data_IF_895148471768
#
_entry.id   IF_895148471768
#
_cell.length_a   1.000
_cell.length_b   1.000
_cell.length_c   1.000
_cell.angle_alpha   90.00
_cell.angle_beta   90.00
_cell.angle_gamma   90.00
#
_symmetry.space_group_name_H-M   'P 1'
#
loop_
_entity.id
_entity.type
_entity.pdbx_description
1 polymer ?
#
# COMPACT_ATOMS: atom_id res chain seq x y z
N UNK A 1 31.84 16.88 -26.00
CA UNK A 1 31.08 15.22 -26.59
C UNK A 1 29.92 15.95 -25.56
N UNK A 2 28.75 15.87 -25.93
CA UNK A 2 27.81 16.14 -25.13
C UNK A 2 26.58 14.85 -24.94
N UNK A 3 25.74 14.77 -23.99
CA UNK A 3 24.61 13.62 -23.53
C UNK A 3 23.67 14.18 -23.77
N UNK A 4 22.67 14.11 -24.22
CA UNK A 4 21.11 14.31 -24.81
C UNK A 4 20.17 12.89 -23.56
N UNK A 5 19.61 13.26 -22.82
CA UNK A 5 18.81 12.46 -21.96
C UNK A 5 17.03 13.50 -21.83
N UNK A 6 16.14 11.62 -22.49
CA UNK A 6 14.82 12.47 -22.13
C UNK A 6 14.36 11.47 -21.42
N UNK A 7 14.12 11.79 -20.35
CA UNK A 7 12.97 10.49 -19.32
C UNK A 7 11.67 10.77 -19.22
N UNK A 8 10.63 10.06 -19.35
CA UNK A 8 9.59 10.31 -18.77
C UNK A 8 9.02 8.87 -17.53
N UNK A 9 8.40 9.64 -16.63
CA UNK A 9 8.18 8.29 -15.32
C UNK A 9 6.42 8.86 -15.15
N UNK A 10 5.39 7.89 -14.90
CA UNK A 10 4.45 7.29 -15.07
C UNK A 10 3.86 6.66 -13.82
N UNK A 11 3.58 6.98 -12.80
CA UNK A 11 3.14 6.29 -11.79
C UNK A 11 1.33 6.07 -11.53
N UNK A 12 0.85 4.85 -11.34
CA UNK A 12 -0.62 5.31 -11.55
C UNK A 12 -0.54 4.37 -10.24
N UNK A 13 -1.68 4.72 -9.32
CA UNK A 13 -2.16 3.87 -8.28
C UNK A 13 -3.86 3.47 -8.11
N UNK A 14 -4.27 2.23 -8.28
CA UNK A 14 -5.70 1.97 -8.20
C UNK A 14 -6.18 1.23 -6.83
N UNK A 15 -6.69 1.79 -6.08
CA UNK A 15 -7.27 1.29 -5.22
C UNK A 15 -8.82 1.00 -5.07
N UNK A 16 -9.78 0.05 -4.54
CA UNK A 16 -11.02 -0.49 -4.50
C UNK A 16 -11.16 -1.07 -3.08
N UNK A 17 -12.04 -0.64 -2.43
CA UNK A 17 -12.77 -1.16 -0.66
C UNK A 17 -14.22 -1.26 -1.19
N UNK A 18 -14.75 -2.60 -0.42
CA UNK A 18 -16.31 -2.50 -0.32
C UNK A 18 -16.33 -3.19 1.09
N UNK A 19 -17.27 -2.43 1.99
CA UNK A 19 -17.45 -3.10 3.08
C UNK A 19 -19.01 -2.96 3.24
N UNK A 20 -19.40 -3.91 4.22
CA UNK A 20 -20.20 -4.10 4.91
C UNK A 20 -20.36 -4.06 6.12
N UNK A 21 -21.61 -3.34 6.44
CA UNK A 21 -21.75 -3.14 8.04
C UNK A 21 -22.54 -3.30 8.65
N UNK A 22 -22.56 -3.97 10.00
CA UNK A 22 -24.03 -4.24 10.72
C UNK A 22 -23.71 -4.09 12.41
N UNK A 23 -25.03 -3.23 12.16
CA UNK A 23 -24.75 -2.59 13.31
C UNK A 23 -26.20 -2.95 14.30
N UNK A 24 -26.33 -3.68 15.56
CA UNK A 24 -27.71 -3.73 16.36
C UNK A 24 -27.17 -3.26 18.18
N UNK A 25 -28.32 -2.96 18.40
CA UNK A 25 -28.18 -2.77 19.90
C UNK A 25 -29.64 -4.00 20.29
N UNK A 26 -28.92 -4.46 21.33
CA UNK A 26 -29.48 -5.74 22.22
C UNK A 26 -29.97 -5.23 23.80
N UNK A 27 -31.33 -5.27 23.84
CA UNK A 27 -31.36 -4.87 25.47
C UNK A 27 -31.17 -3.90 26.16
N UNK A 28 -30.92 -2.23 25.37
CA UNK A 28 -30.05 -1.13 25.56
C UNK A 28 -29.38 -0.88 26.50
N UNK A 29 -28.19 -2.76 26.27
CA UNK A 29 -27.53 -2.89 26.82
C UNK A 29 -25.98 -3.06 26.44
N UNK A 30 -26.42 -3.95 25.00
CA UNK A 30 -25.45 -4.66 24.66
C UNK A 30 -25.53 -3.66 22.68
N UNK A 31 -23.95 -3.56 22.76
CA UNK A 31 -23.92 -2.74 21.50
C UNK A 31 -23.00 -3.59 20.20
N UNK A 32 -23.64 -4.21 19.77
CA UNK A 32 -23.08 -4.74 18.45
C UNK A 32 -22.84 -4.30 17.14
N UNK A 33 -21.39 -3.89 16.39
CA UNK A 33 -20.99 -3.46 15.65
C UNK A 33 -20.10 -4.51 14.87
N UNK A 34 -20.26 -5.09 13.41
CA UNK A 34 -19.86 -6.29 12.97
C UNK A 34 -19.65 -5.71 11.18
N UNK A 35 -18.11 -5.11 10.75
CA UNK A 35 -17.93 -4.95 9.45
C UNK A 35 -17.03 -5.73 8.83
N UNK A 36 -17.13 -6.49 7.57
CA UNK A 36 -16.76 -7.70 6.74
C UNK A 36 -16.29 -6.69 5.18
N UNK A 37 -15.53 -6.99 4.87
CA UNK A 37 -14.97 -6.54 3.99
C UNK A 37 -13.74 -6.80 3.29
N UNK A 38 -13.37 -6.30 1.67
CA UNK A 38 -12.46 -7.11 0.76
C UNK A 38 -11.42 -5.32 0.76
N UNK A 39 -10.50 -5.68 0.39
CA UNK A 39 -9.35 -4.39 -0.26
C UNK A 39 -8.58 -5.18 -1.03
N UNK A 40 -8.53 -4.08 -2.20
CA UNK A 40 -7.44 -4.50 -3.51
C UNK A 40 -6.93 -3.53 -4.08
N UNK A 41 -5.82 -3.54 -4.01
CA UNK A 41 -5.04 -2.29 -4.48
C UNK A 41 -3.95 -2.79 -5.76
N UNK A 42 -3.31 -1.78 -6.20
CA UNK A 42 -2.68 -2.21 -7.75
C UNK A 42 -1.74 -0.94 -7.87
N UNK A 43 -0.49 -1.11 -8.26
CA UNK A 43 0.38 -0.05 -8.19
C UNK A 43 1.14 -0.28 -9.37
N UNK A 44 1.56 0.68 -10.46
CA UNK A 44 1.63 0.85 -11.84
C UNK A 44 2.84 1.67 -11.84
N UNK A 45 3.72 0.86 -12.65
CA UNK A 45 5.47 2.08 -12.99
C UNK A 45 5.24 1.83 -14.20
N UNK A 46 5.86 3.12 -14.84
CA UNK A 46 6.23 2.85 -16.35
C UNK A 46 7.30 4.17 -16.23
N UNK A 47 8.61 3.54 -17.15
CA UNK A 47 9.69 4.69 -16.99
C UNK A 47 10.07 4.43 -18.27
N UNK A 48 9.93 5.18 -19.38
CA UNK A 48 10.83 5.42 -20.64
C UNK A 48 11.95 6.44 -20.45
N UNK A 49 12.86 5.97 -20.62
CA UNK A 49 13.72 6.84 -21.14
C UNK A 49 14.61 6.55 -22.71
N UNK A 50 15.17 7.74 -22.91
CA UNK A 50 15.74 7.67 -24.31
C UNK A 50 17.36 8.29 -23.91
N UNK A 51 18.53 7.94 -24.32
CA UNK A 51 20.01 8.74 -24.05
C UNK A 51 20.60 8.45 -25.21
N UNK A 52 20.82 9.71 -25.53
CA UNK A 52 21.77 9.71 -26.65
C UNK A 52 23.27 10.31 -26.70
N UNK A 53 24.52 9.93 -27.01
CA UNK A 53 25.59 10.48 -26.62
C UNK A 53 26.39 11.14 -28.28
N UNK A 54 26.18 12.50 -27.53
CA UNK A 54 26.64 13.77 -28.68
C UNK A 54 28.11 13.76 -29.34
N UNK A 55 28.47 12.94 -30.22
CA UNK A 55 29.57 13.29 -30.93
C UNK A 55 30.16 14.48 -32.03
N UNK A 56 28.66 14.20 -32.61
CA UNK A 56 28.83 15.37 -33.84
C UNK A 56 27.03 15.64 -33.89
N UNK A 57 26.77 17.17 -33.62
CA UNK A 57 25.56 17.41 -34.08
C UNK A 57 25.35 18.12 -35.82
N UNK A 58 23.96 17.81 -35.93
CA UNK A 58 23.92 17.93 -37.65
C UNK A 58 23.66 19.51 -37.41
N UNK A 59 22.53 19.83 -36.16
CA UNK A 59 21.99 21.46 -36.21
C UNK A 59 22.68 21.78 -35.01
N UNK A 60 23.16 23.10 -34.75
CA UNK A 60 23.75 23.61 -33.88
C UNK A 60 22.02 24.13 -32.93
N UNK A 61 22.54 23.27 -31.35
CA UNK A 61 21.43 23.97 -30.47
C UNK A 61 20.02 23.40 -30.69
N UNK A 62 19.86 22.17 -31.41
CA UNK A 62 18.48 21.55 -31.89
C UNK A 62 19.17 20.35 -31.02
N UNK A 63 17.92 20.23 -29.89
CA UNK A 63 18.17 19.14 -28.75
C UNK A 63 17.21 18.25 -28.81
N UNK A 64 17.17 17.47 -30.22
CA UNK A 64 16.23 16.52 -30.26
C UNK A 64 17.17 15.30 -30.77
N UNK A 65 16.72 14.13 -30.80
CA UNK A 65 17.30 12.84 -30.82
C UNK A 65 17.73 12.56 -31.74
N UNK A 66 16.64 13.19 -33.11
CA UNK A 66 17.19 12.91 -34.42
C UNK A 66 18.24 13.92 -34.96
N UNK A 67 18.81 14.91 -34.28
CA UNK A 67 19.97 15.38 -34.82
C UNK A 67 21.25 14.73 -34.36
N UNK A 68 21.15 13.83 -33.70
CA UNK A 68 22.60 13.01 -33.08
C UNK A 68 23.01 12.10 -33.95
N UNK A 69 23.73 12.58 -35.29
CA UNK A 69 24.60 12.20 -36.32
C UNK A 69 25.58 11.55 -35.63
N UNK A 70 25.27 10.26 -35.54
CA UNK A 70 26.58 9.26 -34.64
C UNK A 70 27.31 8.69 -36.06
N UNK A 71 28.30 8.74 -36.21
CA UNK A 71 28.98 7.77 -37.39
C UNK A 71 30.42 7.72 -36.73
N UNK A 72 30.82 6.91 -35.88
CA UNK A 72 32.08 6.24 -35.61
C UNK A 72 32.83 5.40 -37.14
N UNK A 73 33.93 5.83 -37.46
CA UNK A 73 34.36 4.67 -38.55
C UNK A 73 34.66 3.08 -38.11
N UNK A 74 35.08 3.01 -36.69
CA UNK A 74 35.14 1.62 -36.02
C UNK A 74 34.34 1.07 -35.69
N UNK A 75 33.24 1.47 -35.41
CA UNK A 75 31.95 1.09 -35.23
C UNK A 75 30.69 1.42 -35.78
N UNK A 76 30.60 0.85 -37.33
CA UNK A 76 29.23 0.91 -37.80
C UNK A 76 27.86 1.14 -37.24
N UNK A 77 28.01 -0.58 -36.61
CA UNK A 77 26.93 -1.20 -35.39
C UNK A 77 26.75 -0.50 -34.32
N UNK A 78 27.52 0.42 -33.67
CA UNK A 78 27.40 1.31 -32.14
C UNK A 78 26.27 2.16 -32.18
N UNK A 79 25.05 1.51 -31.68
CA UNK A 79 24.04 2.78 -31.60
C UNK A 79 24.50 3.33 -30.69
N UNK A 80 24.83 4.60 -31.09
CA UNK A 80 24.86 6.16 -29.69
C UNK A 80 23.35 5.99 -28.72
N UNK A 81 22.56 5.79 -29.28
CA UNK A 81 21.01 6.13 -28.81
C UNK A 81 20.40 4.51 -27.96
N UNK A 82 20.67 4.79 -26.42
CA UNK A 82 19.67 3.69 -26.02
C UNK A 82 18.28 3.92 -25.87
N UNK A 83 17.51 3.34 -25.92
CA UNK A 83 16.28 3.19 -25.14
C UNK A 83 15.65 2.62 -24.30
N UNK A 84 15.16 2.85 -23.30
CA UNK A 84 14.64 1.26 -22.47
C UNK A 84 13.37 1.70 -21.97
N UNK A 85 12.43 0.96 -22.31
CA UNK A 85 11.07 1.20 -21.81
C UNK A 85 10.72 -0.26 -20.56
N UNK A 86 10.52 0.50 -19.23
CA UNK A 86 10.09 -0.69 -18.45
C UNK A 86 9.27 -0.52 -18.01
N UNK A 87 8.33 -1.44 -17.12
CA UNK A 87 7.00 -1.41 -16.63
C UNK A 87 7.14 -2.03 -15.22
N UNK A 88 6.84 -1.93 -14.46
CA UNK A 88 6.53 -2.67 -13.22
C UNK A 88 5.27 -2.60 -12.99
N UNK A 89 4.85 -3.83 -13.00
CA UNK A 89 3.21 -4.11 -12.73
C UNK A 89 2.92 -5.19 -11.94
N UNK A 90 3.87 -5.72 -10.82
CA UNK A 90 3.83 -6.61 -10.13
C UNK A 90 3.53 -6.29 -8.59
N UNK A 91 3.09 -4.67 -8.73
CA UNK A 91 2.62 -4.44 -6.90
C UNK A 91 1.28 -4.38 -6.97
N UNK A 92 0.81 -5.51 -6.45
CA UNK A 92 -0.88 -5.80 -6.08
C UNK A 92 -0.84 -6.61 -4.53
N UNK A 93 -1.80 -6.20 -4.06
CA UNK A 93 -2.27 -6.98 -3.08
C UNK A 93 -3.71 -6.96 -2.75
N UNK A 94 -3.95 -7.68 -2.21
CA UNK A 94 -5.83 -8.43 -2.21
C UNK A 94 -5.66 -8.96 -0.79
N UNK A 95 -6.56 -8.09 0.15
CA UNK A 95 -7.14 -8.44 1.52
C UNK A 95 -8.63 -8.76 1.87
N UNK A 96 -8.98 -10.05 2.53
CA UNK A 96 -10.18 -10.11 3.22
C UNK A 96 -10.24 -9.42 4.35
N UNK A 97 -10.92 -8.83 5.37
CA UNK A 97 -10.98 -8.25 6.75
C UNK A 97 -12.38 -8.05 7.56
N UNK A 98 -12.04 -8.51 8.62
CA UNK A 98 -13.72 -8.26 9.51
C UNK A 98 -13.03 -7.68 10.98
N UNK A 99 -13.94 -6.66 11.34
CA UNK A 99 -13.88 -6.20 12.46
C UNK A 99 -15.34 -6.56 13.40
N UNK A 100 -14.69 -6.41 14.48
CA UNK A 100 -16.19 -6.46 15.35
C UNK A 100 -15.57 -5.48 16.58
N UNK A 101 -16.97 -4.84 16.99
CA UNK A 101 -16.91 -4.06 18.63
C UNK A 101 -18.25 -4.48 19.47
N UNK A 102 -17.77 -4.83 20.61
CA UNK A 102 -18.85 -5.13 21.12
C UNK A 102 -18.88 -4.14 22.69
N UNK A 103 -19.94 -3.34 22.80
CA UNK A 103 -20.35 -2.59 24.07
C UNK A 103 -20.90 -2.81 24.88
N UNK A 104 -20.85 -3.46 26.04
CA UNK A 104 -21.37 -3.55 27.21
C UNK A 104 -21.82 -2.65 28.32
N UNK A 105 -23.25 -2.45 28.68
CA UNK A 105 -23.65 -1.54 29.45
C UNK A 105 -23.50 -0.18 29.73
N UNK A 106 -22.32 0.48 28.16
CA UNK A 106 -21.94 1.80 27.99
C UNK A 106 -20.79 1.68 28.89
N UNK A 107 -19.93 0.90 29.33
CA UNK A 107 -19.16 0.66 30.21
C UNK A 107 -17.70 -0.12 29.99
N UNK A 108 -18.04 -0.87 29.13
CA UNK A 108 -16.75 -1.81 28.57
C UNK A 108 -16.85 -2.01 27.30
N UNK A 109 -15.76 -1.65 26.07
CA UNK A 109 -15.98 -2.00 24.98
C UNK A 109 -14.65 -3.44 24.77
N UNK A 110 -15.21 -3.97 23.80
CA UNK A 110 -14.39 -5.44 23.38
C UNK A 110 -14.45 -4.95 21.39
N UNK A 111 -12.91 -4.97 21.20
CA UNK A 111 -12.50 -4.70 19.56
C UNK A 111 -11.74 -5.64 19.38
N UNK A 112 -12.05 -6.60 18.27
CA UNK A 112 -11.41 -7.37 17.88
C UNK A 112 -11.41 -6.90 15.90
N UNK A 113 -10.02 -7.36 15.45
CA UNK A 113 -10.05 -7.25 13.94
C UNK A 113 -8.87 -8.38 13.53
N UNK A 114 -9.81 -9.26 11.94
CA UNK A 114 -8.57 -9.84 11.33
C UNK A 114 -9.06 -10.04 10.23
N UNK A 115 -7.75 -9.78 9.20
CA UNK A 115 -7.37 -9.07 8.07
C UNK A 115 -6.26 -10.21 7.70
N UNK A 116 -6.80 -10.48 6.58
CA UNK A 116 -6.33 -11.94 5.49
C UNK A 116 -5.57 -11.32 4.21
N UNK A 117 -4.27 -10.93 4.14
CA UNK A 117 -3.90 -10.38 3.19
C UNK A 117 -2.64 -11.25 2.01
N UNK A 118 -3.22 -11.13 0.50
CA UNK A 118 -2.40 -11.57 -0.66
C UNK A 118 -1.60 -10.90 -0.93
N UNK A 119 -0.16 -10.52 -1.14
CA UNK A 119 0.09 -9.53 -2.12
C UNK A 119 1.34 -10.31 -2.90
N UNK A 120 1.94 -9.54 -3.80
CA UNK A 120 2.95 -10.08 -4.46
C UNK A 120 4.56 -9.39 -4.06
N UNK A 121 4.69 -9.09 -2.93
CA UNK A 121 6.21 -8.39 -2.10
C UNK A 121 5.65 -10.23 -1.23
N UNK A 122 4.88 -10.79 -0.65
CA UNK A 122 5.04 -12.10 -0.25
C UNK A 122 5.31 -13.45 -1.11
N UNK A 123 5.57 -13.02 -2.03
CA UNK A 123 5.84 -14.45 -2.96
C UNK A 123 7.13 -14.39 -3.25
N UNK A 124 8.04 -13.43 -2.84
CA UNK A 124 9.64 -13.49 -2.36
C UNK A 124 10.32 -14.60 -1.52
N UNK A 125 9.00 -14.93 -0.63
CA UNK A 125 9.65 -15.82 0.57
C UNK A 125 9.03 -17.42 -0.01
N UNK A 126 8.29 -17.77 -1.11
CA UNK A 126 8.04 -19.03 -1.13
C UNK A 126 8.84 -19.02 -2.85
N UNK A 127 9.67 -20.10 -2.28
CA UNK A 127 10.07 -20.72 -3.05
C UNK A 127 9.26 -22.70 -3.47
N UNK A 128 8.43 -21.59 -4.85
CA UNK A 128 7.14 -22.01 -5.50
C UNK A 128 5.95 -21.62 -5.57
N UNK A 129 5.55 -21.79 -6.65
CA UNK A 129 4.55 -21.09 -7.07
C UNK A 129 3.04 -21.01 -6.82
N UNK A 130 3.08 -20.57 -4.98
CA UNK A 130 2.18 -20.46 -4.27
C UNK A 130 1.79 -19.00 -3.76
N UNK A 131 0.88 -18.22 -3.97
CA UNK A 131 1.12 -17.29 -3.08
C UNK A 131 0.56 -17.41 -1.63
N UNK A 132 1.37 -16.88 -0.94
CA UNK A 132 1.23 -16.86 0.48
C UNK A 132 0.31 -15.57 1.16
N UNK A 133 -0.39 -15.88 1.67
CA UNK A 133 -1.38 -15.05 2.29
C UNK A 133 -0.77 -15.18 4.43
N UNK A 134 -0.63 -13.67 4.46
CA UNK A 134 -0.59 -13.39 5.88
C UNK A 134 -1.85 -13.05 6.34
N UNK A 135 -1.89 -13.48 7.72
CA UNK A 135 -2.75 -13.02 9.04
C UNK A 135 -2.31 -11.91 9.62
N UNK A 136 -3.15 -11.29 10.19
CA UNK A 136 -3.09 -10.17 10.88
C UNK A 136 -4.35 -10.13 11.79
N UNK A 137 -3.99 -9.80 13.16
CA UNK A 137 -5.74 -10.05 14.26
C UNK A 137 -4.76 -8.96 14.93
N UNK A 138 -5.90 -8.56 15.74
CA UNK A 138 -5.59 -7.64 16.94
C UNK A 138 -6.91 -7.83 17.84
N UNK A 139 -6.61 -7.78 19.38
CA UNK A 139 -8.00 -7.37 20.15
C UNK A 139 -7.64 -6.55 21.13
N UNK A 140 -8.80 -5.86 21.91
CA UNK A 140 -8.81 -4.66 21.94
C UNK A 140 -9.84 -4.69 23.25
N UNK A 141 -9.89 -3.90 24.69
CA UNK A 141 -10.69 -3.96 25.40
C UNK A 141 -10.26 -2.13 26.25
N UNK A 142 -11.53 -1.52 26.60
CA UNK A 142 -11.29 -0.26 26.98
C UNK A 142 -12.79 -0.29 27.71
N UNK A 143 -12.39 0.29 28.90
CA UNK A 143 -13.09 0.14 30.22
C UNK A 143 -13.58 1.81 30.72
N UNK A 144 -14.63 2.07 30.60
CA UNK A 144 -14.90 3.63 31.61
C UNK A 144 -14.67 2.99 32.95
N UNK A 145 -14.19 3.31 33.66
CA UNK A 145 -14.45 3.05 35.26
C UNK A 145 -14.95 4.40 36.00
N UNK A 146 -15.10 5.30 35.46
CA UNK A 146 -15.52 6.29 36.11
C UNK A 146 -17.19 5.51 35.86
N UNK A 147 -17.98 5.27 34.66
CA UNK A 147 -18.91 4.72 35.01
C UNK A 147 -19.09 3.54 36.40
N UNK A 148 -18.58 3.04 36.96
CA UNK A 148 -18.31 2.42 37.68
C UNK A 148 -17.85 2.80 39.30
N UNK A 149 -17.53 4.10 39.37
CA UNK A 149 -17.56 4.87 40.61
C UNK A 149 -18.80 5.44 40.88
N UNK A 150 -18.90 6.13 42.26
CA UNK A 150 -19.75 7.11 42.41
C UNK A 150 -19.63 8.44 41.74
N UNK A 151 -20.44 9.61 41.67
CA UNK A 151 -19.86 10.60 40.85
C UNK A 151 -19.32 11.36 41.89
N UNK A 152 -18.49 12.24 41.76
CA UNK A 152 -17.17 12.85 42.21
C UNK A 152 -17.18 13.80 41.39
N UNK A 153 -17.33 15.13 41.98
CA UNK A 153 -16.83 16.44 41.30
C UNK A 153 -15.86 16.75 40.75
N UNK A 154 -14.90 16.14 40.93
CA UNK A 154 -13.53 16.47 40.73
C UNK A 154 -12.91 15.51 40.06
N UNK A 155 -13.94 13.78 39.15
CA UNK A 155 -13.91 13.55 38.35
C UNK A 155 -14.74 13.08 37.62
N UNK A 156 -14.44 13.54 35.87
CA UNK A 156 -15.24 13.61 35.32
C UNK A 156 -14.91 12.71 34.33
N UNK A 157 -13.60 12.02 34.19
CA UNK A 157 -13.80 11.28 32.87
C UNK A 157 -12.18 9.82 33.54
N UNK A 158 -12.33 8.80 33.48
CA UNK A 158 -11.62 8.16 34.27
C UNK A 158 -11.43 6.35 33.35
N UNK A 159 -10.66 6.09 32.19
CA UNK A 159 -10.79 5.39 31.22
C UNK A 159 -9.16 4.66 31.01
N UNK A 160 -9.48 3.31 31.06
CA UNK A 160 -8.46 2.38 30.86
C UNK A 160 -8.58 1.70 29.23
N UNK A 161 -7.38 1.29 28.99
CA UNK A 161 -7.69 0.89 27.96
C UNK A 161 -6.04 -0.22 27.69
N UNK A 162 -6.80 -1.42 26.99
CA UNK A 162 -5.09 -2.79 26.81
C UNK A 162 -5.80 -2.89 25.23
N UNK A 163 -4.67 -3.30 24.48
CA UNK A 163 -4.78 -3.68 22.91
C UNK A 163 -3.63 -4.78 23.19
N UNK A 164 -3.84 -5.91 22.32
CA UNK A 164 -3.04 -6.38 21.69
C UNK A 164 -3.09 -6.80 19.83
N UNK A 165 -1.99 -7.10 18.93
CA UNK A 165 -2.08 -6.91 18.02
C UNK A 165 -0.63 -7.89 17.21
N UNK A 166 -1.18 -8.98 16.40
CA UNK A 166 0.41 -8.92 15.43
C UNK A 166 -0.02 -8.31 13.83
N UNK A 167 0.95 -8.32 13.78
CA UNK A 167 1.06 -7.49 12.20
C UNK A 167 2.72 -8.08 11.99
N UNK A 168 2.22 -8.35 10.77
CA UNK A 168 3.40 -8.48 9.32
C UNK A 168 3.63 -7.26 8.58
N UNK A 169 5.28 -7.44 8.25
CA UNK A 169 5.56 -6.43 7.42
C UNK A 169 5.99 -6.63 6.18
N UNK A 170 5.71 -6.57 5.40
CA UNK A 170 6.38 -7.47 4.26
C UNK A 170 7.35 -6.06 3.81
N UNK A 171 8.52 -6.89 3.41
CA UNK A 171 9.92 -6.30 3.22
C UNK A 171 9.72 -5.54 1.54
N UNK A 172 9.84 -4.08 1.95
CA UNK A 172 9.83 -3.40 0.01
C UNK A 172 10.78 -3.98 -0.63
N UNK A 173 10.37 -4.13 -1.88
CA UNK A 173 11.60 -4.55 -2.86
C UNK A 173 12.27 -2.97 -2.95
#
# INVERSE_FOLDING_TARGET
GGKYYNGDSRSSDIYNDHMLTWNDRFNDKIDVNVAVGTSFSRHYDRNTSITTAIDTCGVPNAFVPQNNKHSRPNNPNGSATSASDSWNNKDWSTALFATASVGLFDKVYLDGSYRLEWAQSFQQFTQGSGYKSFDYYSAGVNVLIDKFLPRRDWLNQLKWRGSWSVVGNPIPN
#
